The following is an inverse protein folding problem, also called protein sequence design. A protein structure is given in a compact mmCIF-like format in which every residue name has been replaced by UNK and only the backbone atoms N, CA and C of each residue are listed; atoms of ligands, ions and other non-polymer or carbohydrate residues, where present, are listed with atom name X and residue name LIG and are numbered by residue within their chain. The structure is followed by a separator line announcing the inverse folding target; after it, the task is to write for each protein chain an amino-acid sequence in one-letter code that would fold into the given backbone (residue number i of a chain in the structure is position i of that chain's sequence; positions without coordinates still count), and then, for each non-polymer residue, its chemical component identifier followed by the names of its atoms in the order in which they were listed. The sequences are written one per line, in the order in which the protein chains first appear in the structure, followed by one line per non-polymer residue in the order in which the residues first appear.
data_IF_923361901350
#
_entry.id   IF_923361901350
#
_cell.length_a   1.000
_cell.length_b   1.000
_cell.length_c   1.000
_cell.angle_alpha   90.00
_cell.angle_beta   90.00
_cell.angle_gamma   90.00
#
_symmetry.space_group_name_H-M   'P 1'
#
loop_
_entity.id
_entity.type
_entity.pdbx_description
1 polymer ?
#
# COMPACT_ATOMS: atom_id res chain seq x y z
N UNK A 1 -28.45 27.69 -28.52
CA UNK A 1 -27.86 26.44 -29.42
C UNK A 1 -27.24 25.34 -28.08
N UNK A 2 -27.86 24.50 -27.79
CA UNK A 2 -26.85 23.43 -27.07
C UNK A 2 -25.66 23.13 -27.33
N UNK A 3 -24.59 22.66 -27.04
CA UNK A 3 -23.24 21.94 -27.36
C UNK A 3 -23.59 20.66 -27.58
N UNK A 4 -23.46 19.95 -28.73
CA UNK A 4 -23.78 18.73 -29.45
C UNK A 4 -23.26 17.68 -28.05
N UNK A 5 -24.02 16.53 -27.86
CA UNK A 5 -23.85 15.35 -26.80
C UNK A 5 -22.11 15.19 -27.16
N UNK A 6 -22.11 14.68 -28.75
CA UNK A 6 -20.70 13.82 -28.96
C UNK A 6 -19.87 14.57 -29.06
N UNK A 7 -20.05 15.82 -29.04
CA UNK A 7 -18.76 16.73 -29.59
C UNK A 7 -18.26 16.85 -27.55
N UNK A 8 -19.48 17.38 -26.81
CA UNK A 8 -19.01 17.00 -25.77
C UNK A 8 -18.57 16.16 -24.90
N UNK A 9 -18.66 15.08 -25.54
CA UNK A 9 -18.00 13.14 -25.10
C UNK A 9 -16.75 13.22 -25.62
N UNK A 10 -16.13 14.04 -26.78
CA UNK A 10 -14.58 13.76 -27.82
C UNK A 10 -14.05 14.75 -26.37
N UNK A 11 -14.46 16.43 -26.44
CA UNK A 11 -13.64 17.04 -25.27
C UNK A 11 -13.21 16.62 -24.45
N UNK A 12 -14.07 16.02 -23.77
CA UNK A 12 -14.13 15.56 -22.09
C UNK A 12 -13.33 14.51 -22.60
N UNK A 13 -13.32 14.02 -23.22
CA UNK A 13 -12.68 12.32 -23.21
C UNK A 13 -11.31 12.49 -23.52
N UNK A 14 -10.85 13.71 -24.26
CA UNK A 14 -9.48 14.66 -24.96
C UNK A 14 -8.83 15.18 -23.22
N UNK A 15 -9.51 16.01 -22.66
CA UNK A 15 -9.31 16.76 -22.03
C UNK A 15 -9.06 15.95 -19.91
N UNK A 16 -9.67 14.95 -19.94
CA UNK A 16 -9.39 14.02 -19.08
C UNK A 16 -7.90 13.34 -19.24
N UNK A 17 -7.78 13.32 -20.47
CA UNK A 17 -6.17 12.44 -20.56
C UNK A 17 -4.89 13.40 -20.35
N UNK A 18 -5.14 14.92 -20.56
CA UNK A 18 -4.33 15.79 -19.98
C UNK A 18 -4.04 16.14 -18.83
N UNK A 19 -2.64 16.45 -18.45
CA UNK A 19 -3.01 17.01 -17.00
C UNK A 19 -3.77 18.18 -16.33
N UNK A 20 -5.05 18.44 -15.99
CA UNK A 20 -5.85 18.77 -15.14
C UNK A 20 -6.57 19.00 -13.88
N UNK A 21 -6.26 20.19 -13.49
CA UNK A 21 -6.87 19.65 -11.91
C UNK A 21 -8.39 19.65 -11.48
N UNK A 22 -8.51 18.97 -10.27
CA UNK A 22 -9.39 18.78 -9.76
C UNK A 22 -11.06 19.64 -10.09
N UNK A 23 -10.51 20.83 -9.52
CA UNK A 23 -11.43 21.81 -9.82
C UNK A 23 -12.04 22.56 -11.20
N UNK A 24 -11.19 22.17 -11.91
CA UNK A 24 -11.46 22.60 -14.23
C UNK A 24 -12.28 20.87 -14.01
N UNK A 25 -11.83 20.32 -13.80
CA UNK A 25 -12.61 18.83 -14.44
C UNK A 25 -14.03 18.75 -13.52
N UNK A 26 -14.19 19.19 -12.16
CA UNK A 26 -15.63 18.89 -11.41
C UNK A 26 -16.52 20.33 -12.25
N UNK A 27 -15.79 21.32 -12.68
CA UNK A 27 -16.58 22.29 -13.39
C UNK A 27 -16.96 21.94 -14.84
N UNK A 28 -15.68 20.91 -16.09
CA UNK A 28 -16.14 20.54 -16.94
C UNK A 28 -17.20 19.34 -16.94
N UNK A 29 -17.07 18.79 -15.98
CA UNK A 29 -18.75 17.61 -15.20
C UNK A 29 -19.96 18.37 -15.12
N UNK A 30 -19.80 19.37 -14.65
CA UNK A 30 -21.24 20.19 -14.19
C UNK A 30 -21.84 21.46 -15.45
N UNK A 31 -20.78 21.27 -16.40
CA UNK A 31 -21.34 22.30 -17.84
C UNK A 31 -21.23 21.20 -18.78
N UNK A 32 -20.91 20.41 -19.15
CA UNK A 32 -21.27 19.96 -20.47
C UNK A 32 -22.11 18.63 -20.17
N UNK A 33 -23.07 18.76 -21.01
CA UNK A 33 -24.40 17.80 -21.55
C UNK A 33 -23.93 16.69 -21.70
N UNK A 34 -22.62 15.62 -20.62
CA UNK A 34 -22.70 14.28 -20.90
C UNK A 34 -23.58 13.32 -20.58
N UNK A 35 -23.51 12.35 -20.87
CA UNK A 35 -24.55 11.20 -20.25
C UNK A 35 -23.67 10.04 -19.00
N UNK A 36 -24.59 10.06 -18.02
CA UNK A 36 -23.55 9.20 -17.00
C UNK A 36 -23.61 7.52 -17.35
N UNK A 37 -23.94 7.26 -18.59
CA UNK A 37 -24.26 5.89 -19.25
C UNK A 37 -22.99 5.60 -19.83
N UNK A 38 -21.99 6.50 -20.38
CA UNK A 38 -20.49 6.44 -20.93
C UNK A 38 -19.74 5.63 -19.66
N UNK A 39 -19.31 4.32 -20.46
CA UNK A 39 -18.60 3.45 -19.47
C UNK A 39 -17.41 3.89 -19.56
N UNK A 40 -16.96 4.47 -21.11
CA UNK A 40 -15.40 4.70 -21.16
C UNK A 40 -14.98 6.14 -20.10
N UNK A 41 -15.76 7.01 -20.33
CA UNK A 41 -15.68 8.51 -19.52
C UNK A 41 -15.57 7.62 -17.96
N UNK A 42 -16.21 6.82 -17.43
CA UNK A 42 -16.06 6.28 -16.18
C UNK A 42 -14.91 5.47 -15.91
N UNK A 43 -14.35 5.20 -16.56
CA UNK A 43 -13.34 4.45 -16.91
C UNK A 43 -11.94 5.23 -16.97
N UNK A 44 -11.78 6.16 -18.10
CA UNK A 44 -11.18 7.55 -17.68
C UNK A 44 -10.46 8.01 -16.34
N UNK A 45 -12.25 8.44 -16.19
CA UNK A 45 -12.29 9.33 -14.70
C UNK A 45 -11.63 8.55 -13.40
N UNK A 46 -11.65 7.10 -13.23
CA UNK A 46 -11.01 5.88 -12.19
C UNK A 46 -9.57 5.99 -12.89
N UNK A 47 -9.36 5.95 -14.09
CA UNK A 47 -7.51 5.91 -14.27
C UNK A 47 -7.03 7.35 -14.05
N UNK A 48 -7.74 8.44 -14.18
CA UNK A 48 -7.19 9.59 -13.60
C UNK A 48 -6.87 9.65 -12.01
N UNK A 49 -7.84 9.45 -11.17
CA UNK A 49 -7.61 9.15 -10.18
C UNK A 49 -6.81 8.13 -9.43
N UNK A 50 -6.81 7.28 -10.35
CA UNK A 50 -5.42 6.25 -10.06
C UNK A 50 -4.11 6.82 -10.42
N UNK A 51 -3.79 7.69 -11.34
CA UNK A 51 -2.80 8.18 -11.43
C UNK A 51 -2.27 9.40 -10.58
N UNK A 52 -3.63 10.43 -10.28
CA UNK A 52 -3.92 11.11 -9.17
C UNK A 52 -2.95 10.32 -7.85
N UNK A 53 -3.75 9.45 -7.29
CA UNK A 53 -3.74 8.66 -5.95
C UNK A 53 -1.80 8.57 -6.40
N UNK A 54 -1.43 7.62 -6.92
CA UNK A 54 0.10 7.61 -7.62
C UNK A 54 0.96 8.80 -7.84
N UNK A 55 0.41 9.78 -7.78
CA UNK A 55 1.39 11.30 -7.83
C UNK A 55 1.20 11.72 -6.37
N UNK A 56 0.86 11.64 -5.30
CA UNK A 56 0.66 11.44 -3.81
C UNK A 56 1.39 10.69 -3.23
N UNK A 57 1.87 9.44 -3.93
CA UNK A 57 3.12 8.79 -2.84
C UNK A 57 2.52 7.72 -2.09
N UNK A 58 1.06 7.88 -1.88
CA UNK A 58 0.70 6.83 -0.91
C UNK A 58 -0.48 5.50 -1.28
N UNK A 59 -0.03 4.76 -1.44
CA UNK A 59 -1.13 3.39 -1.71
C UNK A 59 -2.24 3.34 -0.33
N UNK A 60 -3.31 3.07 -0.72
CA UNK A 60 -3.98 3.66 0.10
C UNK A 60 -5.72 2.49 -0.07
N UNK A 61 -6.16 2.16 0.60
CA UNK A 61 -7.81 1.46 0.87
C UNK A 61 -8.37 2.29 -0.70
N UNK A 62 -8.32 3.33 -0.99
CA UNK A 62 -9.14 3.74 -1.79
C UNK A 62 -8.49 3.60 -3.21
N UNK A 63 -7.08 3.22 -3.58
CA UNK A 63 -6.70 2.49 -4.88
C UNK A 63 -7.50 1.15 -4.45
N UNK A 64 -7.93 0.35 -3.86
CA UNK A 64 -7.96 -0.76 -3.74
C UNK A 64 -9.69 -0.79 -4.58
N UNK A 65 -10.32 0.48 -4.08
CA UNK A 65 -11.58 0.04 -4.14
C UNK A 65 -11.82 1.22 -5.95
N UNK A 66 -10.57 1.83 -6.07
CA UNK A 66 -10.68 2.27 -7.31
C UNK A 66 -10.63 1.12 -8.40
N UNK A 67 -9.72 0.31 -8.07
CA UNK A 67 -8.98 -1.30 -9.01
C UNK A 67 -10.60 -2.31 -9.35
N UNK A 68 -11.13 -2.01 -7.71
CA UNK A 68 -12.44 -2.98 -8.03
C UNK A 68 -13.43 -2.04 -8.95
N UNK A 69 -13.61 -0.88 -8.35
CA UNK A 69 -14.80 -0.36 -9.68
C UNK A 69 -14.30 -0.31 -10.86
N UNK A 70 -13.17 -0.55 -11.37
CA UNK A 70 -12.36 -0.79 -12.69
C UNK A 70 -13.01 -2.00 -13.20
N UNK A 71 -12.55 -3.45 -12.32
CA UNK A 71 -12.87 -4.38 -12.58
C UNK A 71 -14.69 -4.35 -13.16
N UNK A 72 -15.28 -3.89 -11.76
CA UNK A 72 -16.93 -3.91 -12.20
C UNK A 72 -17.72 -3.38 -13.13
N UNK A 73 -16.69 -2.58 -13.82
CA UNK A 73 -16.77 -2.10 -15.50
C UNK A 73 -16.36 -2.82 -16.52
N UNK A 74 -15.60 -3.64 -16.26
CA UNK A 74 -14.77 -4.18 -17.27
C UNK A 74 -15.79 -5.70 -17.44
N UNK A 75 -16.10 -6.12 -16.06
CA UNK A 75 -17.25 -7.23 -16.05
C UNK A 75 -18.69 -6.95 -16.73
N UNK A 76 -19.22 -5.50 -16.29
CA UNK A 76 -20.71 -4.91 -16.97
C UNK A 76 -20.45 -5.19 -18.32
N UNK A 77 -18.95 -4.12 -19.27
CA UNK A 77 -18.98 -4.52 -20.64
C UNK A 77 -18.39 -6.17 -21.40
N UNK A 78 -18.24 -7.37 -20.29
CA UNK A 78 -18.28 -8.62 -21.05
C UNK A 78 -16.79 -8.56 -21.06
N UNK A 79 -15.57 -7.31 -20.47
CA UNK A 79 -14.41 -7.65 -21.05
C UNK A 79 -13.56 -8.45 -20.01
N UNK A 80 -12.83 -9.27 -20.52
CA UNK A 80 -11.88 -9.88 -19.39
C UNK A 80 -11.12 -9.03 -18.61
N UNK A 81 -10.69 -9.68 -17.53
CA UNK A 81 -9.74 -8.28 -16.84
C UNK A 81 -8.55 -8.71 -16.73
N UNK A 82 -7.88 -7.91 -17.06
CA UNK A 82 -6.27 -8.14 -17.59
C UNK A 82 -5.44 -8.35 -16.46
N UNK A 83 -4.41 -9.30 -16.69
CA UNK A 83 -3.65 -10.06 -15.65
C UNK A 83 -2.95 -8.71 -15.44
N UNK A 84 -2.36 -7.77 -16.22
CA UNK A 84 -2.01 -6.30 -15.41
C UNK A 84 -2.73 -5.76 -14.42
N UNK A 85 -4.40 -5.61 -14.35
CA UNK A 85 -5.22 -5.21 -13.06
C UNK A 85 -4.73 -6.11 -12.05
N UNK A 86 -4.80 -7.49 -12.24
CA UNK A 86 -4.65 -8.42 -11.33
C UNK A 86 -3.75 -8.36 -10.68
N UNK A 87 -2.42 -8.19 -11.22
CA UNK A 87 -1.51 -7.61 -10.32
C UNK A 87 -1.27 -6.74 -9.94
N UNK A 88 -1.73 -5.56 -10.43
CA UNK A 88 -1.62 -4.19 -9.72
C UNK A 88 -2.35 -4.62 -8.39
N UNK A 89 -4.15 -5.04 -7.98
CA UNK A 89 -4.63 -5.28 -7.38
C UNK A 89 -3.68 -6.09 -6.06
N UNK A 90 -3.29 -7.45 -6.82
CA UNK A 90 -2.97 -8.17 -5.48
C UNK A 90 -1.28 -7.41 -5.03
N UNK A 91 -1.00 -6.45 -5.77
CA UNK A 91 0.98 -5.76 -5.17
C UNK A 91 -0.04 -4.70 -4.31
N UNK A 92 -1.30 -3.64 -4.98
CA UNK A 92 -1.57 -3.05 -3.44
C UNK A 92 -2.31 -3.52 -2.67
N UNK A 93 -2.90 -4.82 -2.46
CA UNK A 93 -3.52 -5.56 -1.35
C UNK A 93 -2.44 -5.58 -0.44
N UNK A 94 -1.20 -5.99 -0.96
CA UNK A 94 0.08 -6.64 0.02
C UNK A 94 0.37 -5.46 0.67
N UNK A 95 0.67 -4.47 -0.27
CA UNK A 95 1.12 -3.17 0.50
C UNK A 95 0.45 -2.75 1.34
N UNK A 96 -0.97 -2.50 1.05
CA UNK A 96 -2.02 -2.13 2.49
C UNK A 96 -2.09 -3.01 3.15
N UNK A 97 -1.58 -4.42 3.51
CA UNK A 97 -1.84 -5.13 4.46
C UNK A 97 -0.34 -5.18 5.18
N UNK A 98 0.69 -5.31 4.67
CA UNK A 98 2.28 -5.31 4.96
C UNK A 98 2.83 -3.95 5.70
N UNK A 99 1.95 -2.73 5.04
CA UNK A 99 2.65 -1.65 5.40
C UNK A 99 2.01 -1.51 7.38
N UNK A 100 0.80 -2.62 7.21
CA UNK A 100 0.33 -2.41 8.25
C UNK A 100 0.92 -3.36 9.29
N UNK A 101 1.34 -4.33 9.13
CA UNK A 101 2.77 -5.13 9.50
C UNK A 101 3.66 -4.85 10.26
N UNK A 102 4.62 -3.87 9.42
CA UNK A 102 5.16 -3.01 9.73
C UNK A 102 5.22 -2.14 10.87
N UNK A 103 3.65 -1.20 10.90
CA UNK A 103 4.22 0.09 11.46
C UNK A 103 2.99 0.19 12.66
N UNK A 104 1.70 -0.58 12.47
CA UNK A 104 1.34 -0.39 13.36
C UNK A 104 0.57 -1.30 14.49
N UNK A 105 1.73 -2.43 14.30
CA UNK A 105 1.30 -3.80 15.41
C UNK A 105 0.45 -4.45 15.42
N UNK A 106 0.43 -5.82 15.60
CA UNK A 106 -0.40 -7.10 15.43
C UNK A 106 -1.74 -6.92 15.94
N UNK A 107 -2.16 -6.21 16.32
CA UNK A 107 -4.11 -6.20 16.62
C UNK A 107 -4.42 -5.32 15.57
N UNK A 108 -4.14 -4.34 15.25
CA UNK A 108 -4.91 -3.63 13.87
C UNK A 108 -4.23 -4.44 12.54
N UNK A 109 -3.19 -4.35 12.56
CA UNK A 109 -2.51 -5.72 11.38
C UNK A 109 -4.01 -7.17 11.25
N UNK A 110 -4.21 -7.62 12.08
CA UNK A 110 -5.52 -9.08 12.57
C UNK A 110 -6.38 -8.63 11.76
N UNK A 111 -6.94 -7.33 12.33
CA UNK A 111 -8.51 -6.74 11.74
C UNK A 111 -8.38 -6.50 10.83
N UNK A 112 -7.38 -6.01 9.69
CA UNK A 112 -7.10 -5.14 8.02
C UNK A 112 -6.86 -6.63 7.65
N UNK A 113 -6.23 -7.02 7.91
CA UNK A 113 -5.69 -8.90 7.21
C UNK A 113 -7.07 -9.17 7.02
N UNK A 114 -8.07 -9.41 8.08
CA UNK A 114 -8.88 -10.81 8.25
C UNK A 114 -10.65 -9.31 7.44
N UNK A 115 -10.10 -7.78 6.91
CA UNK A 115 -11.16 -7.35 6.43
C UNK A 115 -11.00 -7.25 4.90
N UNK A 116 -9.25 -6.98 4.62
CA UNK A 116 -9.24 -6.83 3.10
C UNK A 116 -9.36 -8.81 2.42
N UNK A 117 -8.58 -9.29 3.23
CA UNK A 117 -8.62 -10.77 2.90
C UNK A 117 -9.76 -11.64 2.83
N UNK A 118 -10.70 -11.35 3.80
CA UNK A 118 -12.07 -12.08 3.83
C UNK A 118 -12.72 -11.30 2.62
N UNK A 119 -12.83 -10.13 2.30
CA UNK A 119 -13.41 -9.71 1.05
C UNK A 119 -12.32 -10.19 -0.08
N UNK A 120 -11.54 -10.35 -0.57
CA UNK A 120 -10.87 -11.24 -1.17
C UNK A 120 -11.45 -12.87 -1.30
N UNK A 121 -11.38 -13.33 0.13
CA UNK A 121 -11.78 -14.54 0.20
C UNK A 121 -13.27 -15.17 -0.41
N UNK A 122 -14.19 -14.09 -0.03
CA UNK A 122 -15.49 -13.97 -0.63
C UNK A 122 -15.70 -13.96 -2.29
N UNK A 123 -14.57 -13.06 -2.19
CA UNK A 123 -14.46 -13.06 -4.32
C UNK A 123 -13.81 -14.25 -4.48
N UNK A 124 -13.22 -15.44 -3.76
CA UNK A 124 -12.79 -16.34 -4.67
C UNK A 124 -13.83 -16.72 -4.56
N UNK A 125 -14.42 -17.56 -3.70
CA UNK A 125 -16.04 -18.12 -3.20
C UNK A 125 -16.84 -18.09 -4.84
N UNK A 126 -17.08 -16.71 -4.78
CA UNK A 126 -17.93 -16.37 -5.98
C UNK A 126 -16.96 -16.44 -7.25
N UNK A 127 -17.35 -17.58 -7.75
CA UNK A 127 -16.79 -18.40 -9.47
C UNK A 127 -16.93 -16.56 -10.65
N UNK A 128 -17.29 -15.92 -10.06
CA UNK A 128 -17.00 -14.40 -11.26
C UNK A 128 -16.12 -13.45 -10.74
N UNK A 129 -15.69 -13.54 -10.05
CA UNK A 129 -14.20 -12.37 -10.07
C UNK A 129 -12.92 -12.78 -10.88
N UNK A 130 -13.29 -11.95 -11.40
CA UNK A 130 -12.17 -11.94 -12.26
C UNK A 130 -10.45 -11.47 -11.89
N UNK A 131 -10.49 -10.56 -10.62
CA UNK A 131 -9.29 -10.05 -10.24
C UNK A 131 -8.59 -11.00 -9.35
N UNK A 132 -8.91 -12.33 -8.71
CA UNK A 132 -8.03 -13.39 -8.39
C UNK A 132 -7.16 -13.42 -8.89
N UNK A 133 -6.04 -13.91 -8.66
CA UNK A 133 -4.34 -14.13 -9.35
C UNK A 133 -3.91 -15.46 -8.53
N UNK A 134 -3.38 -16.00 -9.05
CA UNK A 134 -2.97 -17.21 -8.44
C UNK A 134 -1.71 -16.89 -7.53
N UNK A 135 -1.11 -15.43 -7.66
CA UNK A 135 -0.04 -14.93 -6.66
C UNK A 135 -0.81 -14.41 -5.66
N UNK A 136 -2.21 -14.27 -5.49
CA UNK A 136 -3.01 -13.16 -4.75
C UNK A 136 -3.32 -14.49 -3.33
N UNK A 137 -2.88 -15.80 -4.09
CA UNK A 137 -3.56 -16.90 -3.13
C UNK A 137 -2.34 -16.96 -2.04
N UNK A 138 -1.06 -17.20 -2.63
CA UNK A 138 0.07 -17.22 -2.54
C UNK A 138 0.54 -16.36 -1.77
N UNK A 139 0.26 -14.95 -1.86
CA UNK A 139 0.63 -14.49 -0.57
C UNK A 139 -0.76 -14.13 0.51
N UNK A 140 -1.96 -14.14 0.24
CA UNK A 140 -2.89 -14.59 1.54
C UNK A 140 -2.20 -15.44 2.19
N UNK A 141 -2.00 -16.32 2.20
CA UNK A 141 -1.21 -18.04 2.63
C UNK A 141 -0.17 -17.55 3.75
N UNK A 142 0.76 -17.14 2.40
CA UNK A 142 1.57 -16.39 3.33
C UNK A 142 1.56 -15.45 4.66
N UNK A 143 0.84 -14.53 4.28
CA UNK A 143 0.29 -13.41 5.18
C UNK A 143 -0.09 -13.84 6.27
N UNK A 144 -1.10 -15.02 5.68
CA UNK A 144 -1.85 -15.60 7.81
C UNK A 144 -0.98 -16.16 8.28
N UNK A 145 0.24 -17.06 7.46
CA UNK A 145 0.96 -17.34 8.00
C UNK A 145 2.28 -17.21 9.50
N UNK A 146 2.23 -15.57 8.35
CA UNK A 146 3.39 -14.45 9.14
C UNK A 146 2.30 -13.91 10.38
N UNK A 147 1.67 -14.09 10.48
CA UNK A 147 0.46 -13.96 11.88
C UNK A 147 1.38 -14.74 12.56
N UNK A 148 1.44 -15.82 12.59
CA UNK A 148 1.83 -16.68 13.59
C UNK A 148 3.13 -17.13 13.44
N UNK A 149 4.12 -16.79 12.65
CA UNK A 149 5.33 -17.48 12.64
C UNK A 149 6.45 -16.34 12.35
N UNK A 150 7.58 -15.68 13.10
CA UNK A 150 8.13 -14.55 13.15
C UNK A 150 9.19 -14.82 11.89
N UNK A 151 9.41 -15.52 11.09
CA UNK A 151 10.40 -16.02 10.44
C UNK A 151 10.07 -16.40 8.98
N UNK A 152 8.44 -16.37 9.07
CA UNK A 152 7.74 -16.35 8.15
C UNK A 152 7.06 -14.85 7.75
N UNK A 153 6.96 -13.90 8.95
CA UNK A 153 6.96 -12.16 8.80
C UNK A 153 8.10 -11.92 8.04
N UNK A 154 9.18 -12.01 8.68
CA UNK A 154 10.21 -11.42 7.98
C UNK A 154 10.29 -11.95 6.40
N UNK A 155 10.27 -13.13 6.34
CA UNK A 155 10.77 -13.54 4.59
C UNK A 155 9.07 -13.03 3.85
N UNK A 156 8.06 -12.55 4.29
CA UNK A 156 7.37 -12.08 3.70
C UNK A 156 7.57 -10.15 3.32
N UNK A 157 7.86 -9.56 4.59
CA UNK A 157 8.60 -8.53 4.51
C UNK A 157 10.36 -8.26 3.11
N UNK A 158 10.75 -9.49 3.57
CA UNK A 158 11.51 -9.30 2.36
C UNK A 158 11.12 -9.38 1.07
N UNK A 159 10.15 -10.57 1.14
CA UNK A 159 9.84 -10.44 -0.40
C UNK A 159 9.19 -9.16 -0.76
N UNK A 160 8.26 -8.66 0.24
CA UNK A 160 7.72 -7.36 0.15
C UNK A 160 8.46 -5.82 -0.48
N UNK A 161 9.15 -5.90 0.16
CA UNK A 161 10.65 -5.01 -0.24
C UNK A 161 11.16 -4.67 -1.43
N UNK A 162 11.06 -5.65 -2.51
CA UNK A 162 11.41 -6.34 -3.77
C UNK A 162 9.74 -5.90 -4.75
N UNK A 163 8.68 -5.79 -3.85
CA UNK A 163 7.41 -5.19 -5.07
C UNK A 163 8.08 -3.98 -4.86
N UNK A 164 7.60 -3.43 -6.38
CA UNK A 164 7.62 -1.86 -6.87
C UNK A 164 5.82 -2.26 -6.98
N UNK A 165 5.08 -1.73 -6.02
CA UNK A 165 3.81 -1.50 -6.45
C UNK A 165 2.99 -0.19 -7.36
N UNK A 166 4.01 1.10 -6.82
CA UNK A 166 3.77 1.98 -8.19
C UNK A 166 4.17 1.70 -9.51
N UNK A 167 5.21 0.93 -9.59
CA UNK A 167 5.42 0.21 -11.18
C UNK A 167 4.43 -0.23 -11.53
N UNK A 168 3.61 -1.39 -10.65
CA UNK A 168 2.54 -2.54 -10.96
C UNK A 168 1.23 -1.61 -11.16
N UNK A 169 1.19 -0.42 -10.66
CA UNK A 169 0.05 0.11 -11.06
C UNK A 169 0.18 1.03 -12.13
N UNK A 170 1.06 1.35 -12.30
CA UNK A 170 1.35 2.10 -13.96
C UNK A 170 1.64 1.16 -14.94
N UNK A 171 2.12 0.13 -14.94
CA UNK A 171 1.97 -0.74 -16.00
C UNK A 171 0.14 -1.14 -16.42
N UNK A 172 -0.42 -1.25 -15.13
CA UNK A 172 -1.66 -1.34 -15.60
C UNK A 172 -2.41 -0.26 -16.20
N UNK A 173 -1.88 0.99 -15.70
CA UNK A 173 -2.82 2.25 -16.37
C UNK A 173 -2.11 2.21 -17.81
N UNK A 174 -0.93 2.18 -18.05
CA UNK A 174 -0.75 1.83 -19.48
C UNK A 174 -1.29 1.39 -20.25
N UNK A 175 -1.72 -0.01 -19.88
CA UNK A 175 -2.40 -1.40 -20.62
C UNK A 175 -3.84 -1.07 -21.10
N UNK A 176 -4.42 -0.71 -19.71
CA UNK A 176 -5.66 0.22 -19.71
C UNK A 176 -5.90 1.54 -20.33
N UNK A 177 -5.13 2.20 -20.92
CA UNK A 177 -5.02 3.51 -21.70
C UNK A 177 -4.89 3.21 -23.37
N UNK A 178 -4.18 2.14 -23.61
CA UNK A 178 -3.89 1.23 -24.54
C UNK A 178 -4.93 0.75 -25.39
N UNK A 179 -5.64 -0.31 -24.72
CA UNK A 179 -6.50 -0.95 -24.39
C UNK A 179 -7.87 -0.17 -25.11
N UNK A 180 -7.76 1.18 -24.66
CA UNK A 180 -9.21 2.31 -24.68
C UNK A 180 -8.55 3.44 -26.14
N UNK A 181 -7.20 2.95 -26.35
CA UNK A 181 -6.94 3.67 -28.10
C UNK A 181 -6.80 5.31 -27.84
N UNK A 182 -6.36 6.04 -28.77
CA UNK A 182 -6.14 7.79 -28.41
C UNK A 182 -7.68 8.59 -28.65
N UNK A 183 -7.83 9.41 -27.85
CA UNK A 183 -8.93 10.25 -28.21
C UNK A 183 -9.46 10.34 -29.70
N UNK A 184 -10.67 10.77 -30.02
CA UNK A 184 -10.58 11.22 -30.97
C UNK A 184 -10.23 12.67 -31.48
N UNK A 185 -10.22 13.45 -30.50
CA UNK A 185 -9.69 14.53 -31.07
C UNK A 185 -7.76 14.57 -30.63
N UNK A 186 -7.28 13.36 -30.60
CA UNK A 186 -5.99 13.14 -31.03
C UNK A 186 -4.97 12.78 -32.04
N UNK A 187 -6.59 11.59 -32.91
CA UNK A 187 -6.52 11.03 -34.07
C UNK A 187 -6.98 11.77 -35.14
N UNK A 188 -7.71 13.24 -34.86
CA UNK A 188 -7.73 13.92 -35.69
C UNK A 188 -6.45 15.48 -35.77
N UNK A 189 -6.24 15.76 -34.50
CA UNK A 189 -4.64 16.36 -34.68
C UNK A 189 -3.69 15.89 -35.43
N UNK A 190 -3.59 14.20 -35.41
CA UNK A 190 -2.29 13.19 -36.28
C UNK A 190 -2.54 13.54 -37.77
N UNK A 191 -3.96 13.43 -38.08
CA UNK A 191 -4.17 13.20 -39.00
C UNK A 191 -4.30 14.81 -40.02
N UNK A 192 -4.23 15.73 -39.55
CA UNK A 192 -4.35 17.26 -39.58
C UNK A 192 -3.04 17.89 -39.76
N UNK A 193 -2.68 17.85 -41.32
CA UNK A 193 -1.30 18.49 -41.60
C UNK A 193 -0.78 19.69 -41.25
N UNK A 194 0.22 20.12 -40.82
CA UNK A 194 0.57 21.45 -40.10
C UNK A 194 0.00 22.86 -40.89
N UNK A 195 -0.06 22.52 -42.06
CA UNK A 195 -0.54 22.96 -42.97
C UNK A 195 -2.25 23.59 -43.35
N UNK A 196 -2.70 22.48 -42.76
CA UNK A 196 -4.21 22.53 -42.56
C UNK A 196 -4.69 23.11 -41.40
N UNK A 197 -3.49 23.04 -40.33
CA UNK A 197 -3.73 23.48 -38.95
C UNK A 197 -3.52 25.38 -38.83
N UNK A 198 -2.52 25.59 -39.58
CA UNK A 198 -2.23 27.02 -40.39
C UNK A 198 -3.53 28.10 -40.73
N UNK A 199 -3.73 27.20 -41.72
CA UNK A 199 -5.13 27.40 -43.02
C UNK A 199 -6.35 28.04 -41.96
N UNK A 200 -6.27 26.91 -40.53
CA UNK A 200 -7.87 27.02 -39.72
C UNK A 200 -7.76 27.96 -38.55
N UNK A 201 -6.46 27.80 -38.19
CA UNK A 201 -6.67 28.66 -36.74
C UNK A 201 -5.43 30.02 -37.13
N UNK A 202 -4.41 29.74 -38.08
CA UNK A 202 -4.33 31.22 -38.50
C UNK A 202 -2.67 31.45 -37.46
N UNK A 203 -2.19 30.28 -37.00
CA UNK A 203 -1.15 30.70 -36.39
C UNK A 203 -0.12 30.60 -37.56
N UNK A 204 0.54 31.86 -37.64
CA UNK A 204 1.90 32.07 -38.38
C UNK A 204 2.87 31.58 -37.23
N UNK A 205 3.68 30.29 -36.85
CA UNK A 205 4.63 30.44 -36.42
C UNK A 205 5.71 30.96 -36.97
N UNK A 206 6.28 32.01 -36.37
CA UNK A 206 7.64 32.41 -36.54
C UNK A 206 8.70 31.58 -36.44
N UNK A 207 9.41 30.85 -37.32
CA UNK A 207 10.98 30.33 -37.39
C UNK A 207 11.75 31.16 -36.44
N UNK A 208 11.86 31.10 -35.41
CA UNK A 208 12.72 31.33 -34.06
C UNK A 208 13.39 30.09 -34.28
N UNK A 209 14.64 30.32 -35.26
CA UNK A 209 15.91 29.54 -34.79
C UNK A 209 16.44 29.77 -34.29
N UNK A 210 16.69 28.83 -33.32
CA UNK A 210 17.21 28.39 -31.85
C UNK A 210 16.86 27.02 -31.60
N UNK A 211 17.60 26.30 -32.40
CA UNK A 211 18.49 25.28 -32.85
C UNK A 211 18.32 24.35 -31.08
N UNK A 212 17.05 22.84 -31.48
CA UNK A 212 17.47 21.75 -30.86
C UNK A 212 18.33 21.88 -29.37
N UNK A 213 17.72 20.94 -28.46
CA UNK A 213 18.19 19.91 -27.76
C UNK A 213 17.36 19.32 -26.99
N UNK A 214 16.21 18.18 -27.87
CA UNK A 214 15.11 17.30 -27.23
C UNK A 214 15.29 15.85 -27.40
N UNK A 215 16.71 15.69 -27.04
CA UNK A 215 16.57 13.64 -26.66
C UNK A 215 17.59 13.56 -25.61
N UNK A 216 16.73 12.44 -24.90
CA UNK A 216 17.95 11.80 -23.92
C UNK A 216 17.36 12.76 -22.43
N UNK A 217 16.27 12.26 -22.02
CA UNK A 217 16.00 12.60 -20.41
C UNK A 217 15.64 10.76 -20.21
N UNK A 218 16.19 10.06 -20.55
CA UNK A 218 16.45 8.05 -19.79
C UNK A 218 17.34 7.80 -19.11
N UNK A 219 18.22 8.64 -18.66
CA UNK A 219 19.33 8.26 -17.68
C UNK A 219 19.84 9.90 -16.37
N UNK A 220 19.19 9.93 -15.08
CA UNK A 220 19.24 10.67 -14.23
C UNK A 220 18.46 10.65 -13.55
N UNK A 221 18.17 9.99 -12.16
CA UNK A 221 17.63 10.10 -11.01
C UNK A 221 18.17 9.87 -10.01
N UNK A 222 19.56 9.76 -10.25
CA UNK A 222 20.75 9.47 -9.54
C UNK A 222 21.62 10.65 -9.31
N UNK A 223 21.35 11.75 -8.19
CA UNK A 223 21.87 12.54 -7.38
C UNK A 223 20.65 13.78 -7.73
N UNK A 224 20.40 14.63 -6.29
CA UNK A 224 20.27 15.43 -5.41
C UNK A 224 19.75 15.22 -3.98
N UNK A 225 20.96 14.90 -3.08
CA UNK A 225 21.07 15.12 -1.98
C UNK A 225 22.50 15.73 -1.58
N UNK A 226 23.01 17.28 -1.76
CA UNK A 226 23.77 17.96 -0.74
C UNK A 226 23.76 19.09 -1.11
N UNK A 227 22.90 19.89 -0.28
CA UNK A 227 23.18 21.48 -0.14
C UNK A 227 22.55 22.00 0.85
N UNK A 228 22.45 22.04 2.06
CA UNK A 228 22.84 23.02 3.20
C UNK A 228 24.30 23.20 4.04
N UNK A 229 24.68 24.09 3.13
CA UNK A 229 25.19 25.95 3.96
C UNK A 229 26.40 24.98 5.22
N UNK A 230 27.32 26.10 5.03
CA UNK A 230 28.37 26.82 5.92
C UNK A 230 29.64 26.42 6.84
N UNK A 231 30.38 26.81 6.25
CA UNK A 231 31.27 26.38 7.76
C UNK A 231 33.01 27.20 7.36
N UNK A 232 32.86 28.65 7.25
CA UNK A 232 34.54 29.37 7.14
C UNK A 232 35.91 28.77 7.66
N UNK A 233 36.92 28.72 7.30
CA UNK A 233 38.25 29.63 7.08
C UNK A 233 39.94 28.50 7.35
N UNK A 234 40.37 28.32 6.33
CA UNK A 234 42.17 29.03 6.46
C UNK A 234 42.94 27.59 7.69
N UNK A 235 43.91 27.40 6.19
CA UNK A 235 45.23 27.74 5.92
C UNK A 235 46.08 26.96 6.76
N UNK A 236 47.19 26.52 5.75
CA UNK A 236 48.57 26.17 5.85
C UNK A 236 49.10 24.79 6.11
N UNK A 237 49.80 24.30 4.61
CA UNK A 237 51.09 23.64 4.58
C UNK A 237 51.58 22.26 5.20
N UNK A 238 52.16 21.71 3.45
CA UNK A 238 53.74 21.16 3.48
C UNK A 238 53.25 19.74 3.27
N UNK A 239 53.74 18.91 2.29
CA UNK A 239 54.92 17.89 1.81
C UNK A 239 55.06 16.57 2.74
N UNK A 240 55.29 15.61 1.93
CA UNK A 240 56.11 15.50 0.79
C UNK A 240 56.02 13.74 1.28
N UNK A 241 55.93 12.98 -0.29
CA UNK A 241 55.92 11.39 -0.62
C UNK A 241 57.09 10.99 -0.91
N UNK A 242 57.63 9.57 0.24
CA UNK A 242 59.15 9.03 -0.07
C UNK A 242 58.09 6.81 0.16
N UNK A 243 58.02 6.57 -0.94
CA UNK A 243 58.33 5.20 -1.18
C UNK A 243 58.72 3.79 0.13
N UNK A 244 57.87 2.89 -0.22
CA UNK A 244 58.38 1.55 0.03
C UNK A 244 58.45 0.40 0.98
N UNK A 245 57.48 -0.95 0.83
CA UNK A 245 57.77 -1.88 1.36
C UNK A 245 57.09 -2.87 2.71
N UNK A 246 56.02 -3.70 2.43
CA UNK A 246 55.58 -4.28 3.34
C UNK A 246 56.90 -5.37 4.84
N UNK A 247 56.24 -6.18 5.29
CA UNK A 247 55.24 -6.37 6.13
C UNK A 247 55.08 -6.38 7.50
N UNK A 248 53.63 -7.38 8.42
CA UNK A 248 54.15 -7.90 9.51
C UNK A 248 53.48 -7.33 10.71
N UNK A 249 52.20 -7.42 11.54
CA UNK A 249 50.99 -7.27 12.20
C UNK A 249 52.08 -7.71 13.85
N UNK A 250 51.55 -7.01 14.72
CA UNK A 250 51.61 -7.79 16.04
C UNK A 250 50.29 -7.30 16.97
N UNK A 251 50.25 -8.24 17.51
CA UNK A 251 49.02 -8.90 18.02
C UNK A 251 49.17 -7.16 19.81
N UNK A 252 48.30 -7.11 20.07
CA UNK A 252 48.25 -6.11 21.47
C UNK A 252 47.63 -7.38 22.46
N UNK A 253 47.91 -6.78 23.94
CA UNK A 253 47.98 -7.55 25.04
C UNK A 253 46.59 -7.76 26.16
N UNK A 254 46.79 -8.47 27.01
CA UNK A 254 45.72 -9.21 27.57
C UNK A 254 45.72 -7.70 29.20
N UNK A 255 44.48 -7.98 29.22
CA UNK A 255 43.95 -6.83 30.44
C UNK A 255 43.79 -7.56 31.92
N UNK A 256 44.16 -6.52 32.45
CA UNK A 256 44.66 -6.97 34.10
C UNK A 256 43.47 -6.55 34.74
N UNK A 257 42.71 -8.13 35.83
CA UNK A 257 41.55 -8.27 36.39
C UNK A 257 41.61 -7.18 37.62
N UNK A 258 41.09 -6.46 37.74
CA UNK A 258 40.59 -5.02 39.21
C UNK A 258 39.68 -5.95 40.17
N UNK A 259 39.42 -5.86 41.47
CA UNK A 259 39.32 -6.23 42.53
C UNK A 259 37.96 -5.30 43.02
N UNK A 260 37.46 -6.53 43.37
CA UNK A 260 35.69 -6.08 43.69
C UNK A 260 35.40 -4.85 44.97
N UNK A 261 33.97 -4.74 45.09
CA UNK A 261 33.78 -3.26 45.78
C UNK A 261 32.42 -4.15 46.57
N UNK A 262 31.78 -4.36 47.29
CA UNK A 262 30.17 -4.86 47.49
C UNK A 262 29.60 -4.06 48.06
N UNK A 263 28.71 -4.09 46.27
CA UNK A 263 27.17 -3.21 46.43
C UNK A 263 26.37 -4.26 47.28
N UNK A 264 25.32 -3.11 48.16
CA UNK A 264 24.33 -3.93 49.13
C UNK A 264 23.18 -4.46 48.24
N UNK A 265 22.95 -5.73 48.31
CA UNK A 265 21.38 -5.89 47.76
C UNK A 265 20.53 -5.46 48.17
N UNK A 266 19.58 -4.84 47.79
CA UNK A 266 18.45 -4.52 48.20
C UNK A 266 17.47 -5.49 47.94
N UNK A 267 17.04 -5.88 48.65
CA UNK A 267 16.19 -7.51 48.96
C UNK A 267 14.62 -6.77 48.13
N UNK A 268 14.22 -6.72 47.15
CA UNK A 268 13.22 -6.63 46.73
C UNK A 268 12.42 -7.84 47.14
N UNK A 269 11.05 -7.97 47.61
CA UNK A 269 10.83 -9.73 47.32
C UNK A 269 9.83 -10.05 45.92
N UNK A 270 10.78 -10.66 45.32
CA UNK A 270 10.12 -11.26 44.10
C UNK A 270 8.31 -11.80 44.18
N UNK A 271 7.49 -10.96 43.29
CA UNK A 271 6.42 -11.64 43.20
C UNK A 271 6.05 -12.50 43.62
N UNK A 272 5.50 -13.12 44.39
CA UNK A 272 5.16 -15.19 44.97
C UNK A 272 4.18 -15.37 43.73
N UNK A 273 4.23 -15.80 43.12
CA UNK A 273 3.91 -16.11 41.41
C UNK A 273 2.64 -17.14 42.43
N UNK A 274 1.53 -16.59 41.67
CA UNK A 274 0.29 -17.33 43.20
C UNK A 274 -0.10 -18.86 42.56
N UNK A 275 -0.61 -19.77 43.45
CA UNK A 275 -0.26 -21.11 43.03
C UNK A 275 -1.57 -21.40 42.15
N UNK A 276 -1.14 -22.01 40.88
CA UNK A 276 -1.92 -21.93 39.94
C UNK A 276 -3.40 -23.02 40.74
N UNK A 277 -4.24 -22.53 40.37
CA UNK A 277 -5.55 -23.64 41.08
C UNK A 277 -6.44 -23.82 39.47
N UNK A 278 -6.69 -25.37 39.77
CA UNK A 278 -7.95 -25.71 38.54
C UNK A 278 -8.91 -25.55 38.48
N UNK A 279 -9.32 -25.38 37.78
CA UNK A 279 -11.01 -24.75 36.84
C UNK A 279 -12.24 -25.72 37.75
N UNK A 280 -12.61 -25.51 38.57
CA UNK A 280 -13.82 -26.14 39.01
C UNK A 280 -15.16 -26.30 37.90
N UNK A 281 -15.57 -27.78 37.57
CA UNK A 281 -16.58 -27.80 36.61
C UNK A 281 -17.64 -26.76 36.94
N UNK A 282 -18.03 -26.15 38.06
CA UNK A 282 -18.73 -24.87 37.96
C UNK A 282 -18.26 -23.32 37.36
N UNK A 283 -17.31 -23.37 37.38
CA UNK A 283 -16.54 -21.93 36.73
C UNK A 283 -16.62 -22.53 35.12
N UNK A 284 -16.58 -23.82 35.01
CA UNK A 284 -16.37 -23.93 32.90
C UNK A 284 -17.31 -24.30 32.90
N UNK A 285 -18.52 -24.31 33.47
CA UNK A 285 -20.42 -24.55 33.51
C UNK A 285 -20.65 -22.74 32.84
N UNK A 286 -20.20 -22.07 33.87
CA UNK A 286 -20.96 -20.39 34.15
C UNK A 286 -20.49 -20.12 32.69
N UNK A 287 -18.52 -20.41 32.14
CA UNK A 287 -18.07 -19.73 31.69
C UNK A 287 -18.74 -20.26 30.24
N UNK A 288 -19.43 -21.31 29.98
CA UNK A 288 -20.21 -22.15 28.45
C UNK A 288 -21.29 -21.52 28.22
N UNK A 289 -22.05 -21.37 29.68
CA UNK A 289 -23.26 -20.10 29.56
C UNK A 289 -22.86 -18.73 29.21
N UNK A 290 -22.02 -18.28 30.09
CA UNK A 290 -21.80 -16.86 29.55
C UNK A 290 -21.44 -16.99 28.06
N UNK A 291 -20.59 -17.51 27.53
CA UNK A 291 -19.75 -17.21 26.19
C UNK A 291 -21.27 -17.40 25.29
N UNK A 292 -22.14 -18.53 26.04
CA UNK A 292 -23.37 -18.67 24.69
C UNK A 292 -24.21 -17.70 25.17
N UNK A 293 -24.47 -16.37 25.93
CA UNK A 293 -25.19 -16.01 26.27
C UNK A 293 -24.55 -13.97 26.05
N UNK A 294 -22.97 -13.93 25.73
CA UNK A 294 -22.76 -13.04 25.11
C UNK A 294 -22.05 -12.83 23.93
N UNK A 295 -21.21 -14.06 23.28
CA UNK A 295 -20.73 -14.12 22.45
C UNK A 295 -19.07 -14.13 23.10
N UNK A 296 -18.26 -15.54 22.00
CA UNK A 296 -16.99 -15.46 22.44
C UNK A 296 -16.41 -13.88 22.31
N UNK A 297 -15.38 -13.19 23.22
CA UNK A 297 -14.79 -11.91 23.05
C UNK A 297 -15.27 -10.59 24.17
N UNK A 298 -16.69 -11.01 24.81
CA UNK A 298 -16.99 -10.16 25.56
C UNK A 298 -16.38 -10.83 27.45
N UNK A 299 -15.12 -10.90 27.45
CA UNK A 299 -14.50 -11.70 28.99
C UNK A 299 -14.84 -10.88 29.89
N UNK A 300 -14.77 -9.23 29.74
CA UNK A 300 -15.16 -8.33 30.76
C UNK A 300 -16.80 -8.21 31.60
N UNK A 301 -17.32 -8.66 30.59
CA UNK A 301 -19.01 -8.69 30.78
C UNK A 301 -19.12 -10.10 31.56
N UNK A 302 -18.70 -10.90 30.84
CA UNK A 302 -19.15 -12.50 31.67
C UNK A 302 -18.15 -12.43 33.18
N UNK A 303 -17.07 -11.88 33.45
CA UNK A 303 -16.69 -11.94 34.30
C UNK A 303 -16.93 -10.88 35.38
N UNK A 304 -17.91 -10.07 35.02
CA UNK A 304 -18.28 -8.78 36.24
C UNK A 304 -19.93 -9.35 36.42
N UNK A 305 -20.63 -10.18 35.78
CA UNK A 305 -21.95 -10.76 36.07
C UNK A 305 -21.67 -11.92 36.72
N UNK A 306 -20.51 -12.62 36.54
CA UNK A 306 -20.22 -14.12 37.56
C UNK A 306 -19.31 -13.52 38.37
N UNK A 307 -19.21 -12.26 39.03
CA UNK A 307 -18.14 -12.24 40.40
C UNK A 307 -17.54 -13.34 41.39
N UNK A 308 -18.87 -13.27 41.52
CA UNK A 308 -19.28 -14.26 43.11
C UNK A 308 -18.75 -15.53 42.44
N UNK A 309 -18.90 -16.01 41.20
CA UNK A 309 -18.24 -17.53 40.97
C UNK A 309 -16.60 -17.52 40.54
N UNK A 310 -16.09 -16.05 39.78
CA UNK A 310 -14.69 -16.15 39.50
C UNK A 310 -13.96 -15.18 40.43
N UNK A 311 -14.33 -15.26 41.87
CA UNK A 311 -13.84 -14.18 42.73
C UNK A 311 -12.01 -13.72 42.51
N UNK A 312 -10.91 -14.83 42.38
CA UNK A 312 -10.21 -15.28 42.22
C UNK A 312 -9.38 -15.17 40.65
N UNK A 313 -10.35 -15.22 39.59
CA UNK A 313 -10.25 -15.45 38.15
C UNK A 313 -10.04 -14.16 37.56
N UNK A 314 -9.30 -13.30 36.77
CA UNK A 314 -9.28 -12.33 35.63
C UNK A 314 -10.26 -12.62 34.33
N UNK A 315 -10.42 -11.84 33.60
CA UNK A 315 -11.22 -11.86 32.40
C UNK A 315 -10.05 -12.38 31.60
N UNK A 316 -9.01 -12.28 31.68
CA UNK A 316 -7.62 -12.52 30.74
C UNK A 316 -7.79 -14.16 31.21
N UNK A 317 -8.18 -14.60 32.20
CA UNK A 317 -7.83 -16.51 32.68
C UNK A 317 -9.28 -16.80 31.86
N UNK A 318 -10.17 -16.63 32.07
CA UNK A 318 -11.65 -16.71 31.10
C UNK A 318 -11.56 -16.99 29.53
N UNK A 319 -10.44 -15.97 29.19
CA UNK A 319 -10.12 -15.90 27.30
C UNK A 319 -9.43 -17.32 27.68
N UNK A 320 -8.30 -17.35 28.34
CA UNK A 320 -6.97 -18.15 28.36
C UNK A 320 -8.15 -20.15 28.49
N UNK A 321 -8.64 -19.68 29.66
CA UNK A 321 -9.96 -21.09 29.76
C UNK A 321 -10.72 -21.45 28.39
N UNK A 322 -11.31 -20.46 28.04
CA UNK A 322 -12.14 -20.81 26.54
C UNK A 322 -11.47 -21.56 25.54
N UNK A 323 -9.80 -20.87 25.18
CA UNK A 323 -9.24 -21.89 24.19
C UNK A 323 -8.91 -22.80 24.79
N UNK A 324 -8.43 -23.35 25.82
CA UNK A 324 -8.80 -24.80 25.89
C UNK A 324 -10.08 -25.91 25.95
N UNK A 325 -10.90 -24.81 25.95
CA UNK A 325 -12.29 -25.82 26.14
C UNK A 325 -13.17 -25.70 24.32
N UNK A 326 -12.40 -25.54 23.69
CA UNK A 326 -13.26 -25.20 21.98
C UNK A 326 -11.83 -26.10 21.30
N UNK A 327 -10.87 -26.66 21.93
CA UNK A 327 -9.94 -27.86 21.15
C UNK A 327 -10.59 -29.43 21.13
#
# INVERSE_FOLDING_TARGET
MGMDKDVARWVLDFLVRQPLDDKTLAGLLNTLPVQDSDSNLKKLLILRNIEDELSNGVVSETLLDLLEKMEELEFRNNVKVSEALKKAYCDVAVECTVRVLDNEGLERCFEMVKTVWRKIGSMVECKNAGLVSYDLINWKEDIEKAIWDDEVCKAVLEKWKKMDVFESVREYVKDAREKMGPSFLEVVFEKLSDEALKEVFGFEMEEDEDTIEATNATEAINATEAGLKSGNKTASDKSTDGAAGPPSGPQLPTSKKRAVSPVKRDENPKPLRRKRKPWSNVEEETLRAGVKKYGAGNWKLIWKENDDIFDERTAVDLKDKWRNLIV
#
